data_IF_578755006999
#
_entry.id   IF_578755006999
#
_cell.length_a   1.000
_cell.length_b   1.000
_cell.length_c   1.000
_cell.angle_alpha   90.00
_cell.angle_beta   90.00
_cell.angle_gamma   90.00
#
_symmetry.space_group_name_H-M   'P 1'
#
loop_
_entity.id
_entity.type
_entity.pdbx_description
1 polymer ?
#
# COMPACT_ATOMS: atom_id res chain seq x y z
N UNK A 1 13.13 1.02 76.70
CA UNK A 1 13.40 0.50 75.67
C UNK A 1 12.91 -0.57 75.38
N UNK A 2 11.79 -0.53 74.67
CA UNK A 2 11.09 -2.31 74.56
C UNK A 2 12.06 -3.42 74.14
N UNK A 3 12.12 -4.55 74.10
CA UNK A 3 12.90 -5.44 73.24
C UNK A 3 12.31 -6.05 72.46
N UNK A 4 12.69 -6.05 70.71
CA UNK A 4 12.35 -5.78 69.74
C UNK A 4 12.31 -7.44 69.45
N UNK A 5 11.31 -7.87 69.72
CA UNK A 5 10.87 -9.34 69.21
C UNK A 5 11.33 -9.96 67.90
N UNK A 6 12.75 -10.36 68.21
CA UNK A 6 13.54 -11.15 67.07
C UNK A 6 12.62 -12.18 66.09
N UNK A 7 11.61 -12.45 66.49
CA UNK A 7 10.45 -13.51 65.83
C UNK A 7 9.68 -12.32 64.53
N UNK A 8 9.46 -11.31 64.84
CA UNK A 8 8.32 -10.52 63.99
C UNK A 8 9.38 -10.00 62.75
N UNK A 9 10.73 -10.04 63.21
CA UNK A 9 11.55 -9.85 62.06
C UNK A 9 12.18 -10.45 61.22
N UNK A 10 12.01 -11.93 61.68
CA UNK A 10 11.74 -13.43 60.07
C UNK A 10 10.85 -12.91 59.44
N UNK A 11 9.62 -12.95 60.10
CA UNK A 11 8.29 -12.90 59.17
C UNK A 11 8.30 -11.99 58.14
N UNK A 12 8.69 -10.58 58.70
CA UNK A 12 8.65 -9.76 57.69
C UNK A 12 9.49 -9.84 56.53
N UNK A 13 10.69 -10.63 56.82
CA UNK A 13 11.55 -10.78 56.10
C UNK A 13 10.83 -11.30 54.78
N UNK A 14 9.95 -12.89 55.42
CA UNK A 14 9.77 -13.89 54.38
C UNK A 14 8.02 -13.18 53.41
N UNK A 15 7.51 -12.50 54.33
CA UNK A 15 6.52 -11.71 53.45
C UNK A 15 7.44 -10.80 52.41
N UNK A 16 8.21 -10.23 52.46
CA UNK A 16 8.84 -8.90 51.89
C UNK A 16 9.22 -10.35 50.25
N UNK A 17 10.27 -11.35 50.61
CA UNK A 17 10.56 -11.96 49.79
C UNK A 17 9.36 -12.88 48.69
N UNK A 18 8.61 -12.76 49.49
CA UNK A 18 6.82 -13.49 48.55
C UNK A 18 6.39 -12.54 47.75
N UNK A 19 6.27 -11.31 48.37
CA UNK A 19 5.97 -9.83 47.64
C UNK A 19 6.83 -9.97 46.75
N UNK A 20 8.14 -9.91 46.65
CA UNK A 20 9.33 -9.62 45.38
C UNK A 20 9.53 -10.35 44.45
N UNK A 21 8.82 -11.79 45.02
CA UNK A 21 8.88 -13.29 44.02
C UNK A 21 7.40 -12.91 42.99
N UNK A 22 6.65 -12.63 43.60
CA UNK A 22 5.65 -12.31 42.86
C UNK A 22 5.19 -10.81 41.85
N UNK A 23 5.59 -9.96 42.29
CA UNK A 23 5.93 -8.77 41.34
C UNK A 23 6.88 -9.01 40.36
N UNK A 24 8.06 -9.89 40.27
CA UNK A 24 8.62 -10.43 39.28
C UNK A 24 7.96 -11.47 38.07
N UNK A 25 6.98 -12.06 39.01
CA UNK A 25 6.15 -12.94 38.29
C UNK A 25 5.33 -12.04 37.10
N UNK A 26 4.88 -11.68 38.13
CA UNK A 26 3.48 -10.75 37.36
C UNK A 26 4.00 -9.51 36.10
N UNK A 27 5.16 -8.94 36.27
CA UNK A 27 6.34 -8.15 35.57
C UNK A 27 6.32 -9.06 33.97
N UNK A 28 6.82 -10.16 34.03
CA UNK A 28 7.14 -10.90 33.22
C UNK A 28 5.62 -11.50 32.23
N UNK A 29 4.74 -11.86 33.28
CA UNK A 29 3.50 -12.27 32.92
C UNK A 29 2.73 -11.23 32.10
N UNK A 30 3.09 -9.99 32.60
CA UNK A 30 2.43 -8.65 31.88
C UNK A 30 2.77 -8.37 30.18
N UNK A 31 4.32 -8.67 30.43
CA UNK A 31 5.22 -8.68 29.15
C UNK A 31 4.59 -10.00 27.87
N UNK A 32 4.33 -10.70 28.49
CA UNK A 32 4.13 -11.92 27.50
C UNK A 32 2.79 -11.69 26.94
N UNK A 33 1.91 -11.47 28.25
CA UNK A 33 0.28 -11.16 27.58
C UNK A 33 0.45 -9.78 26.88
N UNK A 34 0.34 -8.53 27.42
CA UNK A 34 0.24 -7.20 26.82
C UNK A 34 1.43 -6.42 25.47
N UNK A 35 2.42 -6.96 25.68
CA UNK A 35 2.91 -6.31 25.13
C UNK A 35 3.78 -7.49 23.84
N UNK A 36 3.89 -8.63 24.00
CA UNK A 36 4.33 -9.73 22.42
C UNK A 36 2.82 -9.47 21.67
N UNK A 37 1.96 -9.31 21.88
CA UNK A 37 0.63 -9.53 20.83
C UNK A 37 0.55 -8.13 19.95
N UNK A 38 0.73 -7.01 20.85
CA UNK A 38 0.68 -5.74 20.53
C UNK A 38 2.00 -5.64 19.70
N UNK A 39 2.92 -5.91 19.68
CA UNK A 39 4.47 -5.43 18.83
C UNK A 39 3.65 -6.23 17.46
N UNK A 40 3.43 -7.41 17.38
CA UNK A 40 3.01 -7.88 16.37
C UNK A 40 2.06 -7.75 14.92
N UNK A 41 1.21 -7.36 15.51
CA UNK A 41 0.22 -6.42 15.16
C UNK A 41 0.73 -5.17 14.26
N UNK A 42 1.51 -4.57 14.97
CA UNK A 42 2.03 -3.43 14.79
C UNK A 42 3.08 -3.54 13.09
N UNK A 43 3.14 -5.19 13.20
CA UNK A 43 4.46 -5.32 12.33
C UNK A 43 3.37 -5.85 11.08
N UNK A 44 2.50 -6.70 11.05
CA UNK A 44 1.13 -7.17 10.29
C UNK A 44 0.54 -5.99 9.91
N UNK A 45 0.18 -4.83 10.54
CA UNK A 45 -0.61 -3.45 9.88
C UNK A 45 0.37 -2.92 9.05
N UNK A 46 1.88 -2.48 9.59
CA UNK A 46 2.31 -1.88 8.42
C UNK A 46 2.72 -2.65 7.20
N UNK A 47 2.93 -4.00 7.15
CA UNK A 47 2.82 -4.73 5.96
C UNK A 47 1.88 -4.83 4.98
N UNK A 48 0.28 -4.85 5.81
CA UNK A 48 -0.59 -4.47 5.33
C UNK A 48 -1.08 -3.30 4.66
N UNK A 49 -0.54 -2.41 5.02
CA UNK A 49 -0.66 -0.96 4.64
C UNK A 49 0.34 -0.55 3.41
N UNK A 50 1.39 -1.50 3.73
CA UNK A 50 2.78 -1.32 2.05
C UNK A 50 1.73 -1.85 1.23
N UNK A 51 1.25 -2.72 1.24
CA UNK A 51 0.72 -3.82 0.25
C UNK A 51 -0.43 -3.11 -0.81
N UNK A 52 -1.50 -2.68 0.29
CA UNK A 52 -2.57 -2.24 -0.05
C UNK A 52 -2.22 -0.54 -0.74
N UNK A 53 -1.08 0.15 -0.36
CA UNK A 53 -0.45 0.92 -1.13
C UNK A 53 0.13 1.21 -2.35
N UNK A 54 0.64 -0.21 -2.56
CA UNK A 54 1.35 -0.67 -3.78
C UNK A 54 -0.19 -1.39 -4.67
N UNK A 55 -0.92 -1.89 -4.30
CA UNK A 55 -2.30 -2.00 -5.26
C UNK A 55 -3.00 -0.59 -5.89
N UNK A 56 -3.01 0.17 -4.66
CA UNK A 56 -3.69 1.48 -4.98
C UNK A 56 -2.75 2.27 -6.09
N UNK A 57 -1.48 2.12 -6.11
CA UNK A 57 -0.67 3.01 -6.92
C UNK A 57 -0.68 1.94 -8.28
N UNK A 58 -1.01 0.68 -8.41
CA UNK A 58 -0.76 0.22 -9.20
C UNK A 58 -2.62 0.21 -10.39
N UNK A 59 -3.35 0.64 -9.42
CA UNK A 59 -4.98 0.50 -10.27
C UNK A 59 -5.05 2.29 -10.38
N UNK A 60 -4.43 3.32 -9.91
CA UNK A 60 -4.22 4.64 -10.56
C UNK A 60 -3.67 4.23 -11.40
N UNK A 61 -2.13 3.97 -12.09
CA UNK A 61 -1.84 3.45 -13.37
C UNK A 61 -2.26 3.19 -14.03
N UNK A 62 -3.27 2.13 -13.95
CA UNK A 62 -4.23 1.67 -14.75
C UNK A 62 -5.34 2.25 -15.28
N UNK A 63 -6.11 3.18 -14.69
CA UNK A 63 -6.54 4.37 -14.34
C UNK A 63 -6.38 5.38 -15.72
N UNK A 64 -4.88 5.55 -14.91
CA UNK A 64 -3.93 7.10 -15.81
C UNK A 64 -3.99 6.70 -17.49
N UNK A 65 -3.84 5.07 -16.67
CA UNK A 65 -3.24 4.91 -18.94
C UNK A 65 -4.16 4.52 -19.62
N UNK A 66 -5.08 3.89 -18.99
CA UNK A 66 -6.75 3.90 -19.82
C UNK A 66 -7.12 5.29 -20.20
N UNK A 67 -7.13 6.22 -19.35
CA UNK A 67 -7.74 7.50 -19.70
C UNK A 67 -6.22 8.32 -21.26
N UNK A 68 -5.43 8.33 -20.61
CA UNK A 68 -4.28 8.21 -21.65
C UNK A 68 -4.59 7.59 -22.98
N UNK A 69 -4.90 6.14 -23.28
CA UNK A 69 -4.82 5.35 -24.34
C UNK A 69 -6.91 6.02 -24.43
N UNK A 70 -7.38 6.53 -24.17
CA UNK A 70 -9.15 6.61 -24.63
C UNK A 70 -9.11 8.29 -25.05
N UNK A 71 -7.98 9.08 -24.45
CA UNK A 71 -7.44 10.58 -25.06
C UNK A 71 -7.52 9.61 -26.66
N UNK A 72 -6.08 9.29 -26.78
CA UNK A 72 -5.51 9.16 -28.34
C UNK A 72 -6.48 8.36 -28.96
N UNK A 73 -7.50 7.53 -28.92
CA UNK A 73 -8.44 7.12 -29.67
C UNK A 73 -9.48 8.44 -30.02
N UNK A 74 -9.93 8.90 -28.80
CA UNK A 74 -10.93 9.92 -29.20
C UNK A 74 -10.16 10.91 -29.84
N UNK A 75 -9.31 11.13 -29.42
CA UNK A 75 -8.30 12.51 -30.92
C UNK A 75 -8.45 11.74 -32.58
N UNK A 76 -7.73 10.11 -32.38
CA UNK A 76 -7.95 10.06 -33.64
C UNK A 76 -9.51 9.51 -34.36
N UNK A 77 -10.22 9.21 -33.54
CA UNK A 77 -11.40 9.66 -33.68
C UNK A 77 -12.59 10.91 -34.41
N UNK A 78 -12.14 11.71 -33.87
CA UNK A 78 -12.20 12.96 -34.14
C UNK A 78 -11.22 13.34 -35.38
N UNK A 79 -10.19 13.21 -35.30
CA UNK A 79 -9.62 13.66 -36.99
C UNK A 79 -10.20 12.50 -37.97
N UNK A 80 -10.36 11.50 -37.80
CA UNK A 80 -10.82 10.37 -38.78
C UNK A 80 -12.37 11.35 -39.25
N UNK A 81 -12.97 12.18 -38.26
CA UNK A 81 -14.11 12.08 -38.70
C UNK A 81 -14.22 13.75 -39.53
N UNK A 82 -13.22 14.50 -39.05
CA UNK A 82 -13.00 15.99 -39.62
C UNK A 82 -12.31 16.10 -41.12
N UNK A 83 -11.66 14.78 -41.42
CA UNK A 83 -10.98 14.66 -42.73
C UNK A 83 -11.98 13.63 -43.45
N UNK A 84 -12.55 12.85 -43.21
CA UNK A 84 -13.63 12.38 -43.63
C UNK A 84 -14.73 13.10 -44.90
N UNK A 85 -14.71 12.86 -46.43
CA UNK A 85 -15.31 13.40 -46.95
C UNK A 85 -16.60 12.55 -47.36
N UNK A 86 -17.62 13.08 -46.97
CA UNK A 86 -18.90 12.30 -47.21
C UNK A 86 -19.57 11.74 -46.26
N UNK A 87 -20.45 10.97 -47.02
CA UNK A 87 -20.95 9.93 -46.00
C UNK A 87 -20.26 8.29 -45.79
N UNK A 88 -18.96 8.28 -47.03
CA UNK A 88 -18.58 6.93 -47.11
C UNK A 88 -17.15 7.34 -45.99
N UNK A 89 -16.83 7.62 -45.49
CA UNK A 89 -15.66 8.08 -44.79
C UNK A 89 -14.54 7.75 -46.00
N UNK A 90 -14.24 8.17 -46.83
CA UNK A 90 -13.13 8.07 -47.87
C UNK A 90 -12.32 9.40 -47.79
N UNK A 91 -11.12 9.00 -47.25
CA UNK A 91 -10.09 10.12 -47.19
C UNK A 91 -8.70 9.66 -48.07
N UNK A 92 -7.99 10.72 -48.38
CA UNK A 92 -6.64 10.41 -49.17
C UNK A 92 -6.07 9.44 -48.61
N UNK A 93 -5.02 7.99 -48.94
CA UNK A 93 -4.33 7.08 -48.32
C UNK A 93 -3.22 8.08 -47.88
N UNK A 94 -2.52 8.53 -48.35
CA UNK A 94 -1.14 9.05 -47.61
C UNK A 94 -2.06 9.62 -45.86
N UNK A 95 -3.24 10.69 -45.99
CA UNK A 95 -3.57 10.84 -44.83
C UNK A 95 -4.08 10.06 -43.88
N UNK A 96 -4.43 8.57 -44.14
CA UNK A 96 -4.65 7.67 -43.71
C UNK A 96 -3.62 7.15 -42.71
N UNK A 97 -2.73 6.97 -43.61
CA UNK A 97 -1.56 6.65 -43.13
C UNK A 97 -0.89 7.37 -42.32
N UNK A 98 -0.72 8.93 -42.06
CA UNK A 98 -0.39 9.61 -41.27
C UNK A 98 -1.26 9.65 -40.08
N UNK A 99 -1.97 9.70 -40.04
CA UNK A 99 -2.88 9.54 -38.93
C UNK A 99 -3.05 8.21 -38.04
N UNK A 100 -2.76 7.28 -38.76
CA UNK A 100 -2.51 5.93 -37.99
C UNK A 100 -1.28 5.43 -37.80
N UNK A 101 -0.71 6.71 -37.93
CA UNK A 101 0.93 6.21 -37.43
C UNK A 101 1.20 7.17 -36.44
N UNK A 102 0.46 8.67 -36.30
CA UNK A 102 0.36 9.75 -35.06
C UNK A 102 -0.27 8.40 -33.84
N UNK A 103 -1.69 7.81 -34.13
CA UNK A 103 -2.22 7.28 -33.39
C UNK A 103 -1.75 6.04 -32.45
N UNK A 104 -0.82 5.20 -33.53
CA UNK A 104 0.56 4.30 -33.33
C UNK A 104 1.52 4.71 -31.95
N UNK A 105 1.73 6.02 -32.85
CA UNK A 105 2.93 6.75 -31.50
C UNK A 105 2.23 7.28 -30.61
N UNK A 106 0.97 7.97 -30.61
CA UNK A 106 0.37 8.67 -29.53
C UNK A 106 0.35 7.48 -28.37
N UNK A 107 -0.22 5.86 -28.89
CA UNK A 107 -0.58 4.63 -27.95
C UNK A 107 1.09 4.55 -26.96
N UNK A 108 1.69 4.46 -28.16
CA UNK A 108 3.13 3.73 -27.56
C UNK A 108 3.81 4.84 -26.55
N UNK A 109 3.36 6.61 -26.84
CA UNK A 109 3.87 7.45 -25.48
C UNK A 109 2.80 7.21 -24.00
N UNK A 110 1.74 6.21 -24.93
CA UNK A 110 1.18 5.90 -23.27
C UNK A 110 1.64 4.94 -22.21
N UNK A 111 2.21 3.92 -23.46
CA UNK A 111 2.81 3.17 -22.84
C UNK A 111 4.16 3.32 -21.77
N UNK A 112 5.12 4.09 -22.76
CA UNK A 112 6.10 4.75 -22.36
C UNK A 112 6.14 5.33 -20.87
N UNK A 113 4.55 6.01 -20.97
CA UNK A 113 4.69 7.25 -19.82
C UNK A 113 4.24 6.00 -18.54
N UNK A 114 3.64 5.22 -18.86
CA UNK A 114 3.04 4.21 -18.01
C UNK A 114 3.54 2.64 -18.22
N UNK A 115 4.53 2.42 -17.89
CA UNK A 115 5.28 0.85 -18.12
C UNK A 115 4.72 0.05 -17.06
N UNK A 116 4.65 -1.21 -17.42
CA UNK A 116 4.08 -1.96 -16.50
C UNK A 116 5.34 -2.57 -15.18
N UNK A 117 4.10 -3.14 -14.31
CA UNK A 117 5.29 -3.07 -13.09
C UNK A 117 5.40 -4.38 -13.08
N UNK A 118 7.12 -4.61 -13.38
CA UNK A 118 7.21 -6.15 -13.30
C UNK A 118 7.45 -6.81 -12.32
N UNK A 119 6.59 -7.57 -11.94
CA UNK A 119 6.48 -8.75 -11.18
C UNK A 119 7.42 -9.48 -10.52
#
# INVERSE_FOLDING_TARGET
>A
MQPYNCNKLNDLIKISVIIGILLISGSISYYFIYFLPNHEKSKTILAEQKELLIMQKENERKIDLEGCLNAANANYRILLKVNSTGNNFSMPLELAETLDKRHKDEKDGCYKQFPPVKQ
#
